data_IF_571103410262
#
_entry.id   IF_571103410262
#
_cell.length_a   1.000
_cell.length_b   1.000
_cell.length_c   1.000
_cell.angle_alpha   90.00
_cell.angle_beta   90.00
_cell.angle_gamma   90.00
#
_symmetry.space_group_name_H-M   'P 1'
#
loop_
_entity.id
_entity.type
_entity.pdbx_description
1 polymer ?
#
# COMPACT_ATOMS: atom_id res chain seq x y z
N UNK A 1 5.08 17.08 21.66
CA UNK A 1 5.33 15.26 21.30
C UNK A 1 4.28 14.15 22.52
N UNK A 2 3.72 13.42 21.78
CA UNK A 2 3.31 12.63 22.90
C UNK A 2 4.09 11.30 23.02
N UNK A 3 3.80 11.16 24.44
CA UNK A 3 5.10 10.58 25.25
C UNK A 3 5.39 9.26 24.48
N UNK A 4 4.15 8.63 24.35
CA UNK A 4 3.58 7.39 23.62
C UNK A 4 4.48 7.21 21.98
N UNK A 5 4.11 8.37 21.04
CA UNK A 5 5.17 8.37 20.41
C UNK A 5 6.02 8.20 20.14
N UNK A 6 6.92 8.98 21.02
CA UNK A 6 8.34 9.02 21.09
C UNK A 6 8.88 7.66 21.69
N UNK A 7 8.65 6.43 22.27
CA UNK A 7 8.79 5.48 22.34
C UNK A 7 8.55 4.54 21.60
N UNK A 8 7.35 4.79 20.71
CA UNK A 8 7.34 4.33 19.53
C UNK A 8 8.29 4.25 18.24
N UNK A 9 9.02 5.66 18.10
CA UNK A 9 10.08 5.48 17.56
C UNK A 9 11.17 5.24 18.37
N UNK A 10 11.57 5.25 19.31
CA UNK A 10 12.85 4.48 19.84
C UNK A 10 12.61 3.03 19.63
N UNK A 11 10.96 2.40 20.16
CA UNK A 11 11.27 0.89 19.85
C UNK A 11 11.49 0.65 17.95
N UNK A 12 10.66 0.98 17.35
CA UNK A 12 11.10 1.08 15.99
C UNK A 12 12.48 1.18 15.43
N UNK A 13 13.31 2.19 16.12
CA UNK A 13 14.57 2.34 15.72
C UNK A 13 15.77 1.16 15.95
N UNK A 14 15.32 0.45 17.20
CA UNK A 14 15.87 -0.21 17.87
C UNK A 14 15.81 -1.52 17.52
N UNK A 15 14.60 -1.39 17.01
CA UNK A 15 14.14 -2.98 15.79
C UNK A 15 14.95 -2.99 14.52
N UNK A 16 14.99 -1.65 13.91
CA UNK A 16 16.06 -1.82 12.92
C UNK A 16 17.51 -1.24 12.89
N UNK A 17 18.00 -1.11 13.70
CA UNK A 17 19.15 -1.60 14.26
C UNK A 17 19.88 -3.00 14.93
N UNK A 18 18.43 -3.22 15.15
CA UNK A 18 18.97 -5.30 15.67
C UNK A 18 18.40 -6.13 15.06
N UNK A 19 17.46 -5.48 13.93
CA UNK A 19 17.22 -6.79 12.95
C UNK A 19 18.83 -7.46 11.86
N UNK A 20 18.53 -8.81 11.53
CA UNK A 20 19.49 -9.23 10.00
C UNK A 20 19.16 -8.24 9.12
N UNK A 21 20.21 -8.03 8.44
CA UNK A 21 20.76 -7.22 7.49
C UNK A 21 19.28 -7.96 6.51
N UNK A 22 18.59 -6.86 5.60
CA UNK A 22 17.49 -7.58 5.00
C UNK A 22 15.93 -7.68 5.24
N UNK A 23 15.98 -7.38 6.58
CA UNK A 23 14.56 -7.23 7.04
C UNK A 23 14.08 -5.72 7.68
N UNK A 24 14.81 -5.15 7.41
CA UNK A 24 14.53 -3.51 7.52
C UNK A 24 13.48 -3.08 6.83
N UNK A 25 13.27 -3.49 5.25
CA UNK A 25 12.14 -3.47 4.68
C UNK A 25 10.75 -3.64 5.33
N UNK A 26 10.09 -5.06 5.71
CA UNK A 26 9.32 -5.58 6.39
C UNK A 26 9.09 -4.30 7.70
N UNK A 27 10.24 -4.34 8.68
CA UNK A 27 9.76 -3.79 9.82
C UNK A 27 9.48 -2.34 9.37
N UNK A 28 9.73 -1.40 8.41
CA UNK A 28 9.67 -0.49 7.91
C UNK A 28 8.11 -0.59 7.50
N UNK A 29 7.99 -0.95 6.35
CA UNK A 29 6.24 -1.26 5.75
C UNK A 29 4.92 -1.50 7.07
N UNK A 30 5.68 -2.66 7.99
CA UNK A 30 4.21 -2.66 9.06
C UNK A 30 4.07 -1.67 9.92
N UNK A 31 5.48 -0.76 9.81
CA UNK A 31 5.04 0.60 10.97
C UNK A 31 5.05 1.71 10.14
N UNK A 32 4.72 1.92 8.81
CA UNK A 32 4.66 2.89 8.01
C UNK A 32 3.40 4.51 8.69
N UNK A 33 2.78 4.12 9.74
CA UNK A 33 2.40 5.18 10.14
C UNK A 33 2.88 5.77 11.69
N UNK A 34 4.28 5.42 11.43
CA UNK A 34 5.08 6.18 12.44
C UNK A 34 6.07 6.73 11.39
N UNK A 35 6.42 6.67 9.92
CA UNK A 35 7.49 6.56 9.29
C UNK A 35 6.94 8.57 8.95
N UNK A 36 7.29 9.86 9.70
CA UNK A 36 7.13 10.68 9.23
C UNK A 36 8.01 11.58 9.81
N UNK A 37 7.77 12.62 9.48
CA UNK A 37 8.95 13.83 9.52
C UNK A 37 9.70 14.40 10.67
N UNK A 38 8.81 13.74 11.80
CA UNK A 38 9.55 13.21 13.48
C UNK A 38 10.01 12.23 12.83
N UNK A 39 10.05 11.24 13.33
CA UNK A 39 10.56 10.15 12.67
C UNK A 39 11.83 10.40 12.55
N UNK A 40 11.94 10.96 11.19
CA UNK A 40 13.35 10.98 11.10
C UNK A 40 14.85 12.04 11.69
N UNK A 41 13.48 12.99 12.15
CA UNK A 41 14.11 14.34 12.95
C UNK A 41 14.82 13.06 14.25
N UNK A 42 14.25 12.25 14.91
CA UNK A 42 14.15 10.91 16.10
C UNK A 42 15.47 10.26 15.43
N UNK A 43 15.52 9.58 14.50
CA UNK A 43 16.31 9.22 13.40
C UNK A 43 18.02 9.64 13.49
N UNK A 44 18.21 11.43 13.24
CA UNK A 44 19.05 11.97 13.33
C UNK A 44 19.59 12.20 14.76
N UNK A 45 18.90 12.80 15.18
CA UNK A 45 19.10 12.82 16.90
C UNK A 45 19.83 11.05 17.87
N UNK A 46 19.27 10.40 17.36
CA UNK A 46 19.89 9.02 17.78
C UNK A 46 20.98 8.79 16.97
N UNK A 47 21.47 9.02 15.77
CA UNK A 47 22.65 9.17 14.90
C UNK A 47 23.71 9.20 15.59
N UNK A 48 23.27 11.39 15.86
CA UNK A 48 24.73 11.68 16.79
C UNK A 48 25.14 11.46 18.04
N UNK A 49 23.83 10.78 18.55
CA UNK A 49 24.43 10.06 19.95
C UNK A 49 25.29 8.47 19.66
N UNK A 50 24.99 7.76 18.79
CA UNK A 50 25.57 6.70 18.13
C UNK A 50 26.64 7.03 18.38
N UNK A 51 27.34 8.09 17.11
CA UNK A 51 28.69 8.69 16.53
C UNK A 51 29.30 9.05 17.58
N UNK A 52 28.45 9.90 19.05
CA UNK A 52 29.31 10.15 20.33
C UNK A 52 29.63 8.84 20.91
N UNK A 53 29.41 7.72 20.63
CA UNK A 53 29.93 6.21 21.50
C UNK A 53 30.74 5.70 20.58
N UNK A 54 30.92 6.44 19.31
CA UNK A 54 32.43 5.40 18.39
C UNK A 54 31.26 3.99 17.53
N UNK A 55 29.86 4.31 17.70
CA UNK A 55 29.46 3.36 16.94
C UNK A 55 29.06 4.07 15.55
N UNK A 56 30.00 4.49 14.72
CA UNK A 56 29.95 4.83 13.47
C UNK A 56 28.49 4.52 12.19
N UNK A 57 29.09 3.00 11.86
CA UNK A 57 28.70 2.25 11.38
C UNK A 57 26.88 2.59 11.55
N UNK A 58 26.46 2.33 12.95
CA UNK A 58 25.22 2.47 12.99
C UNK A 58 24.74 4.09 13.18
N UNK A 59 25.42 4.80 13.12
CA UNK A 59 24.91 6.18 13.07
C UNK A 59 25.05 6.20 11.63
N UNK A 60 25.72 6.00 10.61
CA UNK A 60 25.36 6.33 9.32
C UNK A 60 24.91 5.37 8.54
N UNK A 61 24.21 4.02 9.19
CA UNK A 61 22.57 3.56 8.88
C UNK A 61 21.91 4.54 8.98
N UNK A 62 21.58 4.85 10.26
CA UNK A 62 20.19 5.36 10.64
C UNK A 62 20.38 7.21 9.43
N UNK A 63 21.48 7.53 9.42
CA UNK A 63 21.12 8.98 8.39
C UNK A 63 20.88 8.47 6.98
N UNK A 64 21.69 7.14 6.80
CA UNK A 64 21.22 6.87 5.12
C UNK A 64 19.80 6.49 4.97
N UNK A 65 19.20 6.04 6.17
CA UNK A 65 18.14 5.65 6.27
C UNK A 65 17.23 6.46 6.05
N UNK A 66 17.66 7.51 7.00
CA UNK A 66 16.66 8.82 7.13
C UNK A 66 16.77 9.79 5.85
N UNK A 67 17.44 9.98 5.20
CA UNK A 67 17.91 10.46 4.07
C UNK A 67 17.30 10.04 2.82
N UNK A 68 16.81 8.09 2.92
CA UNK A 68 16.26 7.56 1.61
C UNK A 68 14.76 7.85 2.11
N UNK A 69 14.33 7.70 3.55
CA UNK A 69 12.95 8.14 4.04
C UNK A 69 12.33 9.56 3.45
N UNK A 70 13.17 10.39 4.15
CA UNK A 70 13.19 11.82 3.87
C UNK A 70 13.29 12.18 2.04
N UNK A 71 13.47 11.49 1.23
CA UNK A 71 13.76 11.46 -0.21
C UNK A 71 12.43 10.61 -0.33
N UNK A 72 12.00 9.85 0.00
CA UNK A 72 10.42 9.24 -0.05
C UNK A 72 9.47 9.71 0.24
N UNK A 73 9.29 10.62 1.49
CA UNK A 73 8.44 11.21 1.90
C UNK A 73 8.53 12.82 1.43
N UNK A 74 10.10 13.44 0.70
CA UNK A 74 10.03 14.67 0.12
C UNK A 74 9.52 14.23 -1.19
N UNK A 75 9.67 13.36 -1.81
CA UNK A 75 9.08 12.87 -3.18
C UNK A 75 7.47 12.94 -3.05
N UNK A 76 6.95 12.36 -1.93
CA UNK A 76 5.68 12.53 -1.27
C UNK A 76 5.49 13.83 -1.11
N UNK A 77 5.95 14.87 -0.76
CA UNK A 77 5.72 15.82 -0.20
C UNK A 77 5.63 17.08 -1.19
N UNK A 78 7.06 17.19 -2.12
CA UNK A 78 6.52 17.72 -3.76
C UNK A 78 5.19 17.60 -4.79
N UNK A 79 5.35 16.27 -4.13
CA UNK A 79 3.40 15.81 -4.79
C UNK A 79 2.53 15.95 -3.59
N UNK A 80 3.12 16.97 -2.47
CA UNK A 80 1.59 16.63 -1.48
C UNK A 80 1.77 18.66 -0.91
N UNK A 81 1.21 19.50 -2.30
CA UNK A 81 0.38 20.43 -1.97
C UNK A 81 -1.07 19.63 -2.62
N UNK A 82 -1.63 19.25 -1.51
CA UNK A 82 -2.72 18.29 -1.26
C UNK A 82 -3.65 18.60 -0.23
N UNK A 83 -3.10 19.75 0.41
CA UNK A 83 -4.22 20.36 0.97
C UNK A 83 -5.81 20.94 0.37
N UNK A 84 -6.41 20.09 -0.72
CA UNK A 84 -7.74 20.33 -1.16
C UNK A 84 -8.46 19.07 -1.33
N UNK A 85 -9.69 18.85 -0.30
CA UNK A 85 -10.95 17.99 -0.78
C UNK A 85 -11.22 17.72 -2.06
N UNK A 86 -10.66 18.91 -3.36
CA UNK A 86 -10.51 19.22 -4.60
C UNK A 86 -9.58 18.12 -5.57
N UNK A 87 -8.53 18.07 -5.34
CA UNK A 87 -7.77 16.96 -5.93
C UNK A 87 -7.87 15.33 -5.42
N UNK A 88 -8.67 14.68 -4.14
CA UNK A 88 -9.09 13.55 -4.42
C UNK A 88 -10.27 13.23 -5.52
N UNK A 89 -11.19 14.56 -5.37
CA UNK A 89 -12.28 14.38 -6.38
C UNK A 89 -12.20 14.13 -7.83
N UNK A 90 -10.97 14.62 -8.07
CA UNK A 90 -10.09 14.59 -9.22
C UNK A 90 -9.67 13.24 -9.90
N UNK A 91 -8.87 12.57 -8.96
CA UNK A 91 -8.68 11.16 -9.05
C UNK A 91 -9.36 10.41 -9.17
N UNK A 92 -10.80 10.35 -8.50
CA UNK A 92 -11.74 9.88 -8.57
C UNK A 92 -12.73 10.03 -9.37
N UNK A 93 -12.65 10.83 -10.06
CA UNK A 93 -13.47 11.53 -11.20
C UNK A 93 -12.51 10.89 -12.99
N UNK A 94 -11.68 10.93 -12.22
CA UNK A 94 -10.17 10.41 -13.65
C UNK A 94 -10.62 9.01 -13.73
N UNK A 95 -10.54 8.23 -12.79
CA UNK A 95 -10.30 6.52 -12.89
C UNK A 95 -11.50 6.14 -13.07
N UNK A 96 -12.83 6.91 -12.96
CA UNK A 96 -14.52 6.40 -13.23
C UNK A 96 -14.19 7.01 -14.26
N UNK A 97 -13.82 8.36 -15.46
CA UNK A 97 -13.90 8.40 -16.78
C UNK A 97 -13.20 7.20 -17.74
N UNK A 98 -11.95 6.67 -17.08
CA UNK A 98 -11.61 5.46 -17.65
C UNK A 98 -12.40 4.39 -17.46
N UNK A 99 -12.78 3.92 -16.67
CA UNK A 99 -13.23 2.81 -16.59
C UNK A 99 -15.00 3.08 -17.00
N UNK A 100 -15.20 4.50 -17.15
CA UNK A 100 -16.54 4.34 -18.21
C UNK A 100 -16.00 3.68 -19.86
N UNK A 101 -14.91 4.78 -20.02
CA UNK A 101 -14.38 4.45 -21.75
C UNK A 101 -13.84 3.27 -21.44
N UNK A 102 -13.55 2.29 -21.04
CA UNK A 102 -13.14 0.79 -20.92
C UNK A 102 -14.35 0.34 -21.69
N UNK A 103 -15.22 0.46 -20.18
CA UNK A 103 -16.36 0.07 -21.11
C UNK A 103 -17.29 0.38 -22.32
N UNK A 104 -17.67 1.70 -22.96
CA UNK A 104 -18.25 2.17 -23.93
C UNK A 104 -17.65 1.84 -24.53
N UNK A 105 -15.93 2.38 -24.97
CA UNK A 105 -15.25 1.64 -26.17
C UNK A 105 -15.00 0.38 -26.42
N UNK A 106 -15.10 -0.73 -25.52
CA UNK A 106 -15.06 -2.69 -25.79
C UNK A 106 -13.54 -2.46 -25.76
N UNK A 107 -12.86 -1.03 -24.59
CA UNK A 107 -11.04 -1.44 -24.30
C UNK A 107 -10.40 -0.93 -25.66
N UNK A 108 -11.03 0.02 -26.43
CA UNK A 108 -10.40 0.39 -27.03
C UNK A 108 -9.01 1.72 -26.65
N UNK A 109 -7.83 1.12 -26.73
CA UNK A 109 -7.18 2.09 -26.48
C UNK A 109 -6.63 3.70 -27.41
N UNK A 110 -7.37 3.55 -28.92
CA UNK A 110 -7.52 4.89 -29.50
C UNK A 110 -8.35 6.03 -28.69
N UNK A 111 -9.51 5.69 -28.00
CA UNK A 111 -10.29 5.98 -26.76
C UNK A 111 -9.48 5.90 -25.42
N UNK A 112 -8.47 5.08 -24.89
CA UNK A 112 -8.19 5.46 -23.54
C UNK A 112 -7.01 6.17 -23.33
N UNK A 113 -6.50 6.09 -24.62
CA UNK A 113 -4.77 6.66 -24.27
C UNK A 113 -4.85 8.07 -24.77
N UNK A 114 -5.99 8.62 -25.66
CA UNK A 114 -6.10 10.41 -25.07
C UNK A 114 -6.41 10.76 -23.92
N UNK A 115 -7.12 9.98 -23.50
CA UNK A 115 -7.96 10.69 -21.87
C UNK A 115 -6.31 10.12 -20.54
N UNK A 116 -5.39 9.25 -21.09
CA UNK A 116 -4.44 9.34 -20.00
C UNK A 116 -3.46 10.12 -20.59
N UNK A 117 -3.37 10.39 -21.51
CA UNK A 117 -2.38 11.76 -22.13
C UNK A 117 -2.43 12.95 -21.25
N UNK A 118 -3.97 13.33 -21.30
CA UNK A 118 -4.46 14.89 -21.05
C UNK A 118 -3.85 14.99 -19.66
N UNK A 119 -4.08 13.71 -18.35
CA UNK A 119 -3.88 13.76 -17.49
C UNK A 119 -2.91 12.72 -16.61
N UNK A 120 -1.66 12.86 -17.34
CA UNK A 120 -0.74 12.39 -16.86
C UNK A 120 0.05 12.85 -15.75
N UNK A 121 0.24 13.71 -15.50
CA UNK A 121 0.70 14.14 -13.78
C UNK A 121 -0.07 13.40 -12.66
N UNK A 122 -1.70 13.00 -13.09
CA UNK A 122 -2.31 12.08 -11.94
C UNK A 122 -1.78 10.76 -12.27
N UNK A 123 -1.09 10.43 -13.12
CA UNK A 123 -0.79 8.72 -12.85
C UNK A 123 0.53 9.09 -12.30
N UNK A 124 0.23 8.64 -10.90
CA UNK A 124 1.41 8.28 -9.89
C UNK A 124 0.87 7.31 -8.75
N UNK A 125 1.39 7.20 -7.50
CA UNK A 125 1.09 6.75 -6.61
C UNK A 125 -0.16 6.88 -6.09
N UNK A 126 -0.60 7.94 -6.25
CA UNK A 126 -2.01 8.39 -5.53
C UNK A 126 -3.32 7.70 -6.31
N UNK A 127 -2.77 7.61 -7.37
CA UNK A 127 -3.75 6.75 -8.64
C UNK A 127 -4.32 5.64 -7.82
N UNK A 128 -2.64 4.55 -7.69
CA UNK A 128 -2.93 3.43 -7.48
C UNK A 128 -3.87 3.33 -6.20
N UNK A 129 -3.77 4.33 -4.99
CA UNK A 129 -4.75 4.30 -3.82
C UNK A 129 -6.16 4.38 -3.85
N UNK A 130 -5.96 5.15 -5.12
CA UNK A 130 -7.57 5.95 -5.46
C UNK A 130 -8.52 5.20 -5.83
N UNK A 131 -7.74 3.72 -6.65
CA UNK A 131 -7.86 3.16 -7.59
C UNK A 131 -8.79 1.67 -6.82
N UNK A 132 -8.13 1.58 -5.58
CA UNK A 132 -8.81 0.46 -4.90
C UNK A 132 -10.15 1.04 -4.17
N UNK A 133 -10.16 1.90 -3.41
CA UNK A 133 -11.60 2.97 -3.31
C UNK A 133 -12.44 3.20 -4.28
N UNK A 134 -11.80 3.28 -5.45
CA UNK A 134 -13.07 3.65 -6.79
C UNK A 134 -13.28 2.25 -6.92
N UNK A 135 -12.58 0.95 -7.20
CA UNK A 135 -13.18 -0.62 -7.16
C UNK A 135 -14.03 -0.66 -6.17
N UNK A 136 -13.39 -0.89 -5.00
CA UNK A 136 -14.22 -0.92 -3.88
C UNK A 136 -15.76 -0.20 -3.33
N UNK A 137 -15.93 0.67 -3.90
CA UNK A 137 -17.27 1.54 -4.26
C UNK A 137 -17.70 0.91 -5.40
N UNK A 138 -17.26 0.44 -6.31
CA UNK A 138 -18.23 -0.01 -7.58
C UNK A 138 -18.56 -1.40 -7.73
N UNK A 139 -17.71 -2.05 -6.17
CA UNK A 139 -18.28 -3.73 -6.38
C UNK A 139 -19.20 -3.73 -5.38
N UNK A 140 -19.11 -2.85 -3.86
CA UNK A 140 -20.18 -2.61 -3.25
C UNK A 140 -21.39 -3.26 -3.46
N UNK A 141 -22.31 -3.55 -2.95
CA UNK A 141 -22.97 -4.37 -2.93
C UNK A 141 -23.56 -4.96 -4.09
N UNK A 142 -23.34 -5.40 -5.17
CA UNK A 142 -23.20 -6.20 -6.27
C UNK A 142 -23.27 -7.78 -5.76
N UNK A 143 -23.85 -8.21 -6.92
CA UNK A 143 -23.68 -9.70 -7.10
C UNK A 143 -22.62 -10.24 -7.56
N UNK A 144 -22.13 -11.65 -7.57
CA UNK A 144 -20.76 -12.17 -8.00
C UNK A 144 -20.40 -12.09 -9.67
N UNK A 145 -21.55 -11.85 -10.24
CA UNK A 145 -21.63 -11.69 -12.09
C UNK A 145 -21.33 -10.29 -12.30
N UNK A 146 -21.41 -9.65 -11.20
CA UNK A 146 -21.24 -7.89 -11.41
C UNK A 146 -20.12 -7.58 -11.33
N UNK A 147 -19.85 -8.04 -9.99
CA UNK A 147 -18.52 -8.09 -9.55
C UNK A 147 -17.74 -8.32 -11.01
N UNK A 148 -17.64 -9.59 -11.17
CA UNK A 148 -16.56 -10.21 -11.85
C UNK A 148 -16.24 -9.14 -13.37
N UNK A 149 -17.32 -8.86 -13.68
CA UNK A 149 -17.93 -7.91 -14.83
C UNK A 149 -16.86 -6.50 -14.56
N UNK A 150 -16.98 -6.03 -13.16
CA UNK A 150 -16.19 -4.59 -12.56
C UNK A 150 -14.67 -5.41 -13.06
N UNK A 151 -14.41 -6.24 -12.46
CA UNK A 151 -13.33 -6.56 -11.91
C UNK A 151 -12.38 -6.86 -13.46
N UNK A 152 -12.88 -7.30 -14.73
CA UNK A 152 -12.35 -7.54 -15.96
C UNK A 152 -12.07 -6.19 -16.62
N UNK A 153 -12.74 -5.15 -16.27
CA UNK A 153 -12.91 -3.71 -16.99
C UNK A 153 -11.59 -3.31 -16.00
N UNK A 154 -11.56 -3.60 -14.67
CA UNK A 154 -10.27 -2.91 -14.18
C UNK A 154 -8.84 -3.61 -14.60
N UNK A 155 -9.20 -4.85 -15.17
CA UNK A 155 -7.75 -5.20 -15.75
C UNK A 155 -7.57 -4.54 -17.03
N UNK A 156 -8.67 -4.97 -17.42
CA UNK A 156 -8.42 -4.04 -19.39
C UNK A 156 -7.92 -2.72 -18.91
N UNK A 157 -8.22 -1.73 -17.83
CA UNK A 157 -7.63 -0.65 -17.82
C UNK A 157 -6.38 -0.46 -17.49
N UNK A 158 -5.86 -1.60 -16.29
CA UNK A 158 -4.37 -2.04 -16.24
C UNK A 158 -3.59 -2.85 -17.29
N UNK A 159 -3.67 -3.20 -18.06
CA UNK A 159 -3.57 -3.78 -19.21
C UNK A 159 -2.58 -2.50 -19.97
N UNK A 160 -3.99 -1.52 -20.24
CA UNK A 160 -4.22 -0.44 -20.82
C UNK A 160 -2.83 1.01 -20.24
N UNK A 161 -3.04 0.25 -18.61
CA UNK A 161 -2.09 1.41 -18.30
C UNK A 161 -0.29 1.13 -18.65
N UNK A 162 -0.69 -0.22 -18.11
CA UNK A 162 1.24 -0.70 -18.42
C UNK A 162 1.19 -0.65 -19.64
N UNK A 163 0.83 -0.61 -20.93
CA UNK A 163 0.81 -0.33 -22.19
C UNK A 163 1.41 0.98 -22.58
N UNK A 164 0.79 1.90 -21.70
CA UNK A 164 0.66 3.52 -22.55
C UNK A 164 2.56 3.93 -22.02
N UNK A 165 2.73 3.96 -23.31
CA UNK A 165 3.66 5.18 -23.56
C UNK A 165 4.19 5.86 -22.86
N UNK A 166 3.47 6.61 -22.57
CA UNK A 166 4.07 8.62 -22.26
C UNK A 166 3.75 8.40 -20.59
N UNK A 167 4.13 9.37 -19.81
CA UNK A 167 4.24 9.44 -18.50
C UNK A 167 5.20 8.90 -17.70
N UNK A 168 5.37 8.51 -16.41
CA UNK A 168 6.16 7.83 -15.45
C UNK A 168 5.98 6.36 -15.81
N UNK A 169 6.98 5.75 -16.41
CA UNK A 169 7.08 3.93 -16.70
C UNK A 169 6.60 3.50 -15.15
N UNK A 170 7.56 4.25 -14.41
CA UNK A 170 7.28 3.44 -12.82
C UNK A 170 5.94 3.35 -12.21
N UNK A 171 5.61 4.91 -12.48
CA UNK A 171 4.24 4.84 -11.97
C UNK A 171 3.09 4.06 -12.76
N UNK A 172 3.41 4.15 -14.00
CA UNK A 172 2.42 3.18 -15.06
C UNK A 172 2.73 1.89 -13.62
N UNK A 173 3.64 1.27 -14.10
CA UNK A 173 3.44 -0.45 -13.66
C UNK A 173 3.00 -0.09 -12.11
N UNK A 174 3.16 0.40 -11.04
CA UNK A 174 2.86 0.67 -9.65
C UNK A 174 1.52 0.60 -9.71
N UNK A 175 0.58 1.41 -10.72
CA UNK A 175 -0.69 1.55 -11.10
C UNK A 175 -1.55 -0.17 -11.46
N UNK A 176 -0.45 -0.49 -12.84
CA UNK A 176 -1.13 -2.04 -13.34
C UNK A 176 -1.10 -3.01 -12.09
N UNK A 177 0.28 -3.27 -11.78
CA UNK A 177 0.06 -3.83 -9.89
C UNK A 177 -1.07 -3.85 -8.87
N UNK A 178 -1.25 -2.72 -8.38
CA UNK A 178 -2.55 -2.41 -7.86
C UNK A 178 -3.57 -2.53 -8.38
N UNK A 179 -4.12 -2.65 -9.93
CA UNK A 179 -5.32 -2.99 -10.35
C UNK A 179 -4.80 -4.51 -10.64
N UNK A 180 -4.13 -5.06 -11.06
CA UNK A 180 -4.16 -6.98 -10.73
C UNK A 180 -3.76 -7.32 -9.16
N UNK A 181 -3.56 -6.93 -8.73
CA UNK A 181 -4.10 -7.15 -6.53
C UNK A 181 -5.63 -6.98 -6.55
N UNK A 182 -5.91 -5.94 -7.08
CA UNK A 182 -7.68 -6.43 -6.84
C UNK A 182 -8.42 -6.93 -7.74
N UNK A 183 -7.47 -7.46 -8.82
CA UNK A 183 -8.22 -8.72 -9.84
C UNK A 183 -8.03 -9.64 -9.26
N UNK A 184 -6.51 -10.19 -8.35
CA UNK A 184 -6.88 -10.86 -7.89
C UNK A 184 -7.10 -11.70 -6.60
N UNK A 185 -8.18 -10.41 -5.91
CA UNK A 185 -8.91 -10.51 -4.62
C UNK A 185 -10.26 -10.56 -4.76
N UNK A 186 -10.72 -10.91 -5.98
CA UNK A 186 -11.83 -10.94 -6.43
C UNK A 186 -12.39 -12.23 -7.48
N UNK A 187 -11.09 -12.33 -7.80
CA UNK A 187 -11.53 -13.67 -8.98
C UNK A 187 -11.46 -15.11 -8.44
N UNK A 188 -11.30 -15.21 -7.31
CA UNK A 188 -11.48 -16.84 -6.87
C UNK A 188 -12.52 -17.26 -6.55
N UNK A 189 -12.94 -18.44 -6.73
CA UNK A 189 -14.18 -19.10 -6.53
C UNK A 189 -13.63 -19.94 -5.56
N UNK A 190 -14.05 -19.81 -4.32
CA UNK A 190 -13.96 -20.59 -3.12
C UNK A 190 -12.90 -19.89 -2.20
N UNK A 191 -13.18 -19.46 -0.89
CA UNK A 191 -12.22 -18.83 0.30
C UNK A 191 -11.74 -17.85 -0.14
N UNK A 192 -11.86 -16.58 0.53
CA UNK A 192 -11.87 -15.94 2.00
C UNK A 192 -10.64 -16.44 2.96
N UNK A 193 -9.29 -15.90 2.09
CA UNK A 193 -7.82 -16.00 2.91
C UNK A 193 -8.18 -14.98 4.16
N UNK A 194 -8.84 -14.04 3.79
CA UNK A 194 -9.34 -12.98 5.73
C UNK A 194 -10.01 -13.94 6.40
N UNK A 195 -11.21 -14.48 6.43
CA UNK A 195 -12.12 -15.29 6.83
C UNK A 195 -11.28 -16.38 7.42
N UNK A 196 -10.71 -16.83 6.80
CA UNK A 196 -9.87 -18.51 7.26
C UNK A 196 -9.01 -18.38 8.57
N UNK A 197 -8.19 -16.68 8.42
CA UNK A 197 -7.42 -16.29 9.72
C UNK A 197 -8.62 -15.96 10.73
N UNK A 198 -9.57 -16.01 10.68
CA UNK A 198 -10.68 -15.20 11.98
C UNK A 198 -11.14 -16.41 12.48
N UNK A 199 -11.30 -17.09 11.61
CA UNK A 199 -11.89 -18.76 12.37
C UNK A 199 -11.15 -19.88 12.94
N UNK A 200 -9.71 -19.98 12.53
CA UNK A 200 -8.48 -20.65 13.40
C UNK A 200 -8.35 -19.66 14.75
N UNK A 201 -8.24 -18.46 14.80
CA UNK A 201 -8.37 -17.60 16.71
C UNK A 201 -9.84 -17.70 17.28
N UNK A 202 -10.95 -18.31 16.31
CA UNK A 202 -12.22 -17.71 16.93
C UNK A 202 -12.51 -18.73 17.70
N UNK A 203 -12.08 -20.37 17.78
CA UNK A 203 -12.71 -21.18 18.41
C UNK A 203 -11.86 -20.94 19.92
N UNK A 204 -12.96 -21.21 21.35
CA UNK A 204 -12.13 -21.76 22.31
C UNK A 204 -12.18 -23.04 22.39
N UNK A 205 -10.32 -23.21 22.52
CA UNK A 205 -10.25 -24.49 22.80
C UNK A 205 -10.84 -25.30 23.79
N UNK A 206 -12.24 -25.90 23.85
CA UNK A 206 -12.67 -26.90 24.62
C UNK A 206 -12.57 -28.09 24.15
N UNK A 207 -11.96 -28.77 24.76
CA UNK A 207 -11.62 -30.45 25.14
C UNK A 207 -11.11 -30.65 26.32
N UNK A 208 -11.62 -30.35 27.55
CA UNK A 208 -10.93 -31.65 28.82
C UNK A 208 -11.35 -32.44 28.64
N UNK A 209 -10.48 -33.43 29.03
CA UNK A 209 -10.42 -35.14 29.53
C UNK A 209 -11.54 -35.93 28.65
N UNK A 210 -11.12 -37.16 28.64
CA UNK A 210 -10.95 -38.66 28.36
C UNK A 210 -10.41 -39.73 28.44
N UNK A 211 -9.10 -39.26 29.39
CA UNK A 211 -8.37 -40.61 29.57
C UNK A 211 -8.95 -41.61 30.56
N UNK A 212 -9.59 -42.84 30.06
CA UNK A 212 -10.39 -43.81 30.87
C UNK A 212 -8.95 -45.06 30.48
N UNK A 213 -8.89 -45.62 31.88
CA UNK A 213 -7.99 -46.69 32.22
C UNK A 213 -7.02 -46.53 33.26
N UNK A 214 -6.85 -46.91 34.07
CA UNK A 214 -7.67 -48.24 34.81
C UNK A 214 -6.94 -48.36 36.45
N UNK A 215 -7.90 -48.90 37.01
CA UNK A 215 -7.44 -49.52 38.23
C UNK A 215 -9.14 -49.68 39.12
N UNK A 216 -9.24 -51.49 39.33
CA UNK A 216 -9.02 -52.54 39.94
C UNK A 216 -8.07 -53.38 39.11
#
# INVERSE_FOLDING_TARGET
MDETRAQAYLNLIQQLLSCPNGEEPQILQANLELVDAEFLQVCEVIADNLAGEGQENAADFLRNLASQLGQFLGRNEENMDNSAPENLREYERFIRELLQAEIESNSDVKVIYPILRQRQHLLNARFAQTLQQVAENFIADKDSETIASIVGIIENLSIDISNFPLGNRANNIDIAIAGYQIVLSHRQPGRNIGQRLKIIWQLPTVTKSRATGQRI
#
